data_IF_228118702192
#
_entry.id   IF_228118702192
#
_cell.length_a   1.000
_cell.length_b   1.000
_cell.length_c   1.000
_cell.angle_alpha   90.00
_cell.angle_beta   90.00
_cell.angle_gamma   90.00
#
_symmetry.space_group_name_H-M   'P 1'
#
loop_
_entity.id
_entity.type
_entity.pdbx_description
1 polymer ?
#
# COMPACT_ATOMS: atom_id res chain seq x y z
N UNK A 1 9.14 -21.22 -14.99
CA UNK A 1 8.54 -20.43 -14.61
C UNK A 1 8.69 -20.22 -12.81
N UNK A 2 9.98 -19.58 -12.72
CA UNK A 2 9.93 -19.17 -11.26
C UNK A 2 8.64 -18.37 -10.78
N UNK A 3 8.22 -18.52 -9.66
CA UNK A 3 7.29 -17.78 -9.04
C UNK A 3 7.68 -16.33 -9.16
N UNK A 4 6.75 -15.61 -9.81
CA UNK A 4 6.95 -14.11 -9.93
C UNK A 4 6.83 -13.65 -8.45
N UNK A 5 8.02 -13.33 -7.65
CA UNK A 5 8.71 -12.80 -6.54
C UNK A 5 7.88 -11.17 -6.40
N UNK A 6 6.83 -10.94 -5.05
CA UNK A 6 6.55 -9.69 -4.70
C UNK A 6 6.95 -9.54 -3.55
N UNK A 7 7.33 -8.26 -3.69
CA UNK A 7 7.30 -7.48 -2.14
C UNK A 7 6.20 -6.57 -1.66
N UNK A 8 5.83 -7.01 -0.20
CA UNK A 8 4.58 -6.06 0.30
C UNK A 8 5.17 -5.33 1.62
N UNK A 9 4.24 -4.32 1.49
CA UNK A 9 4.86 -3.24 2.51
C UNK A 9 3.14 -2.74 2.85
N UNK A 10 3.27 -2.44 3.65
CA UNK A 10 2.19 -1.71 4.71
C UNK A 10 2.20 -0.93 5.30
N UNK A 11 1.91 0.24 5.20
CA UNK A 11 1.33 1.61 5.59
C UNK A 11 0.03 1.79 6.70
N UNK A 12 0.17 2.37 7.87
CA UNK A 12 -0.43 2.77 8.54
C UNK A 12 -0.89 4.22 8.24
N UNK A 13 -2.47 4.73 8.07
CA UNK A 13 -2.49 6.01 7.81
C UNK A 13 -2.19 6.34 9.28
N UNK A 14 -1.93 7.75 9.17
CA UNK A 14 -1.75 8.35 10.88
C UNK A 14 -2.86 8.55 11.14
N UNK A 15 -3.14 8.20 12.64
CA UNK A 15 -4.10 7.97 13.33
C UNK A 15 -3.64 9.22 14.21
N UNK A 16 -4.36 10.49 14.16
CA UNK A 16 -3.80 11.13 14.82
C UNK A 16 -4.91 10.95 16.57
N UNK A 17 -4.60 10.96 17.44
CA UNK A 17 -5.70 10.40 18.87
C UNK A 17 -6.44 11.73 19.53
N UNK A 18 -6.54 12.85 18.39
CA UNK A 18 -7.89 13.64 18.40
C UNK A 18 -8.39 13.61 17.42
N UNK A 19 -10.13 13.74 17.66
CA UNK A 19 -10.73 13.73 16.77
C UNK A 19 -10.53 14.99 15.88
N UNK A 20 -10.13 14.25 14.64
CA UNK A 20 -10.81 15.47 13.34
C UNK A 20 -9.51 15.07 12.71
N UNK A 21 -9.89 14.54 11.41
CA UNK A 21 -9.75 14.35 10.15
C UNK A 21 -8.26 13.40 10.20
N UNK A 22 -8.28 12.04 9.43
CA UNK A 22 -7.33 11.35 9.33
C UNK A 22 -6.27 12.52 8.35
N UNK A 23 -5.26 12.56 8.67
CA UNK A 23 -4.00 13.44 7.67
C UNK A 23 -4.09 12.34 6.23
N UNK A 24 -4.55 12.97 5.07
CA UNK A 24 -4.56 12.48 4.22
C UNK A 24 -3.38 12.02 3.66
N UNK A 25 -3.27 10.18 3.37
CA UNK A 25 -2.63 9.49 3.15
C UNK A 25 -2.10 10.15 2.18
N UNK A 26 -2.26 10.16 0.38
CA UNK A 26 -2.12 11.03 -0.66
C UNK A 26 -0.74 11.30 -0.85
N UNK A 27 0.12 11.74 0.14
CA UNK A 27 1.71 11.81 0.02
C UNK A 27 2.47 10.82 0.00
N UNK A 28 2.33 10.07 0.88
CA UNK A 28 2.81 8.53 1.04
C UNK A 28 2.48 7.79 -0.01
N UNK A 29 1.03 7.80 -0.26
CA UNK A 29 0.44 7.14 -1.76
C UNK A 29 1.10 7.39 -2.91
N UNK A 30 1.41 8.27 -3.43
CA UNK A 30 2.19 9.23 -4.52
C UNK A 30 3.67 8.99 -4.62
N UNK A 31 4.29 8.95 -2.89
CA UNK A 31 5.41 8.44 -2.91
C UNK A 31 5.86 6.45 -3.75
N UNK A 32 4.59 5.82 -2.71
CA UNK A 32 4.68 4.70 -2.71
C UNK A 32 4.55 4.38 -4.83
N UNK A 33 3.33 5.19 -4.96
CA UNK A 33 3.58 4.68 -6.27
C UNK A 33 4.34 5.36 -7.41
N UNK A 34 4.94 6.33 -7.08
CA UNK A 34 6.18 6.36 -7.71
C UNK A 34 7.14 5.59 -8.03
N UNK A 35 7.60 5.06 -6.71
CA UNK A 35 8.60 3.95 -6.21
C UNK A 35 7.98 2.84 -6.88
N UNK A 36 6.69 2.54 -7.81
CA UNK A 36 6.29 1.31 -8.58
C UNK A 36 5.42 0.52 -7.46
N UNK A 37 5.55 0.82 -6.43
CA UNK A 37 4.09 0.22 -5.35
C UNK A 37 2.38 0.33 -6.01
N UNK A 38 1.89 -0.55 -6.26
CA UNK A 38 0.19 -0.77 -6.28
C UNK A 38 -0.16 -1.00 -5.08
N UNK A 39 -1.26 -0.93 -4.72
CA UNK A 39 -2.54 -0.53 -3.86
C UNK A 39 -3.50 -2.08 -3.89
N UNK A 40 -3.12 -3.19 -3.45
CA UNK A 40 -4.09 -4.27 -3.40
C UNK A 40 -5.03 -4.14 -2.31
N UNK A 41 -4.83 -3.83 -1.14
CA UNK A 41 -6.07 -4.03 0.05
C UNK A 41 -6.20 -3.37 1.08
N UNK A 42 -7.26 -2.56 1.36
CA UNK A 42 -7.30 -1.82 2.55
C UNK A 42 -7.88 -2.66 3.64
N UNK A 43 -7.24 -3.14 4.64
CA UNK A 43 -7.75 -3.70 6.31
C UNK A 43 -8.38 -2.64 7.12
N UNK A 44 -9.89 -3.33 7.37
CA UNK A 44 -10.24 -2.77 8.34
C UNK A 44 -10.35 -3.53 9.69
N UNK A 45 -10.13 -2.61 10.62
CA UNK A 45 -11.01 -3.74 11.99
C UNK A 45 -12.37 -3.69 11.77
N UNK A 46 -12.70 -5.13 12.21
CA UNK A 46 -13.81 -5.09 12.97
C UNK A 46 -14.47 -4.07 14.28
N UNK A 47 -14.82 -2.83 13.89
CA UNK A 47 -14.87 -1.86 14.91
C UNK A 47 -14.82 -0.01 14.54
N UNK A 48 -14.62 -0.24 12.95
CA UNK A 48 -14.46 0.99 12.48
C UNK A 48 -13.63 2.20 11.86
N UNK A 49 -12.62 1.53 11.63
CA UNK A 49 -11.44 2.14 11.16
C UNK A 49 -10.55 1.27 9.95
N UNK A 50 -10.07 1.57 9.15
CA UNK A 50 -9.17 1.76 8.14
C UNK A 50 -7.86 1.53 8.63
N UNK A 51 -7.28 1.09 8.84
CA UNK A 51 -5.38 0.98 9.73
C UNK A 51 -4.90 0.83 9.18
N UNK A 52 -5.10 -0.39 7.43
CA UNK A 52 -3.61 -1.25 6.79
C UNK A 52 -3.85 -0.46 5.49
N UNK A 53 -3.23 -0.09 5.13
CA UNK A 53 -3.12 0.00 3.32
C UNK A 53 -2.14 -1.07 2.90
N UNK A 54 -2.05 -1.84 2.13
CA UNK A 54 -1.15 -2.89 1.91
C UNK A 54 -0.85 -2.76 -0.04
N UNK A 55 -0.09 -2.44 -0.15
CA UNK A 55 0.87 -2.55 -1.50
C UNK A 55 1.46 -3.80 -1.47
N UNK A 56 1.72 -3.74 -2.94
CA UNK A 56 2.58 -4.98 -3.89
C UNK A 56 3.52 -3.99 -4.79
N UNK A 57 4.87 -4.81 -5.34
CA UNK A 57 5.82 -4.57 -6.41
C UNK A 57 5.99 -5.79 -6.61
N UNK A 58 6.31 -5.70 -8.02
CA UNK A 58 7.38 -7.01 -8.63
C UNK A 58 8.56 -6.65 -7.91
N UNK A 59 9.61 -7.91 -7.71
CA UNK A 59 10.90 -7.32 -7.54
C UNK A 59 11.75 -7.54 -8.52
N UNK A 60 12.56 -6.60 -9.11
CA UNK A 60 13.24 -6.57 -10.05
C UNK A 60 14.12 -7.61 -10.15
N UNK A 61 13.45 -9.06 -11.13
CA UNK A 61 13.78 -9.73 -11.72
C UNK A 61 12.91 -10.77 -12.37
N UNK A 62 11.86 -10.15 -12.80
CA UNK A 62 11.04 -10.64 -13.91
C UNK A 62 9.87 -9.57 -14.46
N UNK A 63 11.01 -8.21 -15.09
CA UNK A 63 10.21 -7.62 -15.93
C UNK A 63 9.08 -8.70 -17.32
N UNK A 64 8.23 -8.17 -17.03
CA UNK A 64 7.32 -8.56 -17.94
C UNK A 64 6.25 -8.01 -17.94
N UNK A 65 6.50 -6.61 -19.43
CA UNK A 65 5.92 -7.23 -20.36
C UNK A 65 5.13 -8.05 -20.65
N UNK A 66 3.60 -7.00 -20.20
CA UNK A 66 2.15 -7.49 -20.67
C UNK A 66 1.81 -6.35 -21.16
N UNK A 67 1.79 -6.58 -22.92
CA UNK A 67 0.60 -5.67 -23.53
C UNK A 67 0.54 -4.43 -24.33
#
# INVERSE_FOLDING_TARGET
MSPREWEYETIRPPRESTKKEAADPKEKLNELGAEGWELVESIEYVGGGTKLLVFKRPVAGEESADV
#
